data_IF_898012046950
#
_entry.id   IF_898012046950
#
_cell.length_a   1.000
_cell.length_b   1.000
_cell.length_c   1.000
_cell.angle_alpha   90.00
_cell.angle_beta   90.00
_cell.angle_gamma   90.00
#
_symmetry.space_group_name_H-M   'P 1'
#
loop_
_entity.id
_entity.type
_entity.pdbx_description
1 polymer ?
#
# COMPACT_ATOMS: atom_id res chain seq x y z
N UNK A 1 -14.19 27.78 14.16
CA UNK A 1 -13.09 28.32 15.01
C UNK A 1 -12.25 27.32 14.55
N UNK A 2 -10.91 27.36 14.10
CA UNK A 2 -9.52 26.42 14.25
C UNK A 2 -9.63 26.07 15.52
N UNK A 3 -9.72 24.80 15.77
CA UNK A 3 -8.73 23.97 16.97
C UNK A 3 -7.73 24.28 17.55
N UNK A 4 -7.45 24.21 18.75
CA UNK A 4 -5.98 24.19 19.09
C UNK A 4 -5.80 23.03 20.07
N UNK A 5 -4.61 22.67 20.19
CA UNK A 5 -3.86 21.30 20.45
C UNK A 5 -2.59 21.77 21.39
N UNK A 6 -2.78 21.81 22.42
CA UNK A 6 -1.14 21.79 22.70
C UNK A 6 0.12 20.61 23.47
N UNK A 7 1.11 20.98 22.46
CA UNK A 7 1.62 19.75 22.31
C UNK A 7 2.54 18.88 23.42
N UNK A 8 2.13 17.72 24.22
CA UNK A 8 2.52 17.04 25.02
C UNK A 8 3.55 15.95 24.68
N UNK A 9 4.37 15.25 25.67
CA UNK A 9 5.26 13.94 25.38
C UNK A 9 4.26 13.03 25.05
N UNK A 10 5.24 12.47 23.84
CA UNK A 10 5.05 11.40 23.11
C UNK A 10 3.60 12.01 21.91
N UNK A 11 3.12 13.27 21.55
CA UNK A 11 2.37 13.83 20.25
C UNK A 11 3.61 13.90 18.60
N UNK A 12 2.97 13.50 17.96
CA UNK A 12 3.28 13.34 16.41
C UNK A 12 2.42 14.81 16.21
N UNK A 13 3.10 15.50 14.80
CA UNK A 13 1.52 15.77 13.72
C UNK A 13 0.72 14.92 13.05
N UNK A 14 1.30 13.70 12.75
CA UNK A 14 0.95 12.42 12.32
C UNK A 14 -0.09 12.32 13.44
N UNK A 15 0.19 11.91 14.86
CA UNK A 15 -1.10 11.38 15.71
C UNK A 15 -1.93 12.53 15.88
N UNK A 16 -1.48 14.11 15.96
CA UNK A 16 -2.61 14.63 15.86
C UNK A 16 -3.89 14.60 14.74
N UNK A 17 -2.88 14.62 13.37
CA UNK A 17 -3.78 14.51 11.73
C UNK A 17 -4.81 13.62 12.28
N UNK A 18 -4.70 12.21 12.75
CA UNK A 18 -5.36 11.21 12.84
C UNK A 18 -6.23 11.25 13.89
N UNK A 19 -6.06 11.97 15.12
CA UNK A 19 -7.49 12.26 16.50
C UNK A 19 -8.13 13.54 15.55
N UNK A 20 -7.79 14.18 14.92
CA UNK A 20 -8.37 15.91 14.76
C UNK A 20 -9.24 15.78 13.18
N UNK A 21 -8.54 14.57 12.34
CA UNK A 21 -9.42 14.23 11.29
C UNK A 21 -9.08 15.03 9.93
N UNK A 22 -7.82 15.70 10.27
CA UNK A 22 -7.22 16.58 9.01
C UNK A 22 -6.00 15.94 8.46
N UNK A 23 -5.38 16.77 7.42
CA UNK A 23 -4.12 15.84 7.16
C UNK A 23 -3.22 16.64 7.53
N UNK A 24 -1.57 15.97 7.31
CA UNK A 24 -0.43 16.27 7.74
C UNK A 24 -0.26 17.28 7.03
N UNK A 25 -0.48 18.00 6.10
CA UNK A 25 0.07 18.96 4.91
C UNK A 25 -0.78 20.00 5.28
N UNK A 26 -2.58 19.79 5.84
CA UNK A 26 -3.25 21.14 6.50
C UNK A 26 -2.53 21.46 7.50
N UNK A 27 -2.36 20.76 8.54
CA UNK A 27 -1.42 21.09 9.84
C UNK A 27 -0.21 21.99 9.37
N UNK A 28 0.37 21.36 8.58
CA UNK A 28 1.73 22.31 7.67
C UNK A 28 1.82 23.44 7.50
N UNK A 29 0.55 23.29 6.44
CA UNK A 29 0.20 24.60 5.64
C UNK A 29 -0.15 25.71 6.73
N UNK A 30 -1.19 25.56 7.81
CA UNK A 30 -1.89 26.57 8.74
C UNK A 30 -0.27 26.97 10.35
N UNK A 31 0.45 25.90 10.13
CA UNK A 31 1.74 26.17 10.93
C UNK A 31 2.76 26.14 10.50
N UNK A 32 3.50 27.08 9.30
CA UNK A 32 4.89 27.29 8.67
C UNK A 32 5.92 26.86 9.42
N UNK A 33 5.79 27.13 10.62
CA UNK A 33 6.73 27.80 11.63
C UNK A 33 7.34 26.79 12.39
N UNK A 34 6.35 25.21 12.04
CA UNK A 34 6.68 23.96 13.19
C UNK A 34 7.39 22.89 12.08
N UNK A 35 8.67 22.62 12.80
CA UNK A 35 9.34 21.53 11.71
C UNK A 35 8.57 20.68 12.94
N UNK A 36 8.35 19.42 12.09
CA UNK A 36 7.98 18.22 12.16
C UNK A 36 8.97 17.10 13.22
N UNK A 37 10.19 17.15 13.09
CA UNK A 37 11.25 16.68 14.04
C UNK A 37 11.82 17.03 14.69
N UNK A 38 11.18 18.49 15.01
CA UNK A 38 11.66 19.08 15.98
C UNK A 38 10.53 19.51 17.40
N UNK A 39 9.68 19.11 17.41
CA UNK A 39 7.70 19.44 18.32
C UNK A 39 8.43 19.72 19.77
N UNK A 40 8.12 20.65 20.43
CA UNK A 40 8.15 21.20 21.67
C UNK A 40 7.42 20.99 22.43
N UNK A 41 7.43 20.65 23.58
CA UNK A 41 6.20 20.12 24.62
C UNK A 41 5.97 21.00 25.41
N UNK A 42 4.28 21.60 25.40
CA UNK A 42 4.33 22.87 25.73
C UNK A 42 3.64 24.00 24.70
N UNK A 43 4.27 23.84 23.26
CA UNK A 43 3.69 24.20 22.32
C UNK A 43 2.49 24.17 21.79
N UNK A 44 1.63 25.23 20.85
CA UNK A 44 0.30 25.36 20.51
C UNK A 44 0.39 25.06 19.15
N UNK A 45 0.04 24.37 18.61
CA UNK A 45 -0.40 23.50 17.05
C UNK A 45 -1.92 24.32 16.81
N UNK A 46 -2.54 25.27 15.71
CA UNK A 46 -3.04 25.50 15.17
C UNK A 46 -3.59 24.19 14.38
N UNK A 47 -4.88 23.72 14.41
CA UNK A 47 -5.64 22.75 13.99
C UNK A 47 -6.70 22.90 12.95
N UNK A 48 -6.52 23.02 11.73
CA UNK A 48 -7.72 22.84 10.59
C UNK A 48 -8.99 22.21 10.74
N UNK A 49 -10.27 23.34 10.71
CA UNK A 49 -11.57 22.35 10.78
C UNK A 49 -11.44 21.16 9.73
N UNK A 50 -12.07 19.74 9.89
CA UNK A 50 -11.81 18.94 8.76
C UNK A 50 -12.83 19.13 7.91
N UNK A 51 -12.41 20.10 6.68
CA UNK A 51 -13.47 19.44 5.67
C UNK A 51 -13.13 17.88 5.46
N UNK A 52 -15.04 17.39 5.49
CA UNK A 52 -15.15 16.18 5.48
C UNK A 52 -15.19 16.01 3.67
N UNK A 53 -13.71 15.45 3.41
CA UNK A 53 -13.57 15.00 1.63
C UNK A 53 -14.72 13.88 1.62
N UNK A 54 -16.05 14.55 1.06
CA UNK A 54 -16.42 13.81 0.54
C UNK A 54 -15.97 12.94 -0.89
N UNK A 55 -15.62 11.77 -0.57
CA UNK A 55 -15.25 10.89 -1.63
C UNK A 55 -16.30 10.44 -2.56
N UNK A 56 -16.67 11.48 -3.57
CA UNK A 56 -17.37 10.90 -4.84
C UNK A 56 -16.49 9.50 -5.27
N UNK A 57 -17.18 8.46 -5.13
CA UNK A 57 -16.63 7.18 -5.71
C UNK A 57 -17.15 7.33 -7.24
N UNK A 58 -16.86 7.61 -7.77
CA UNK A 58 -16.47 7.46 -9.30
C UNK A 58 -16.47 5.46 -9.42
N UNK A 59 -17.39 4.92 -9.82
CA UNK A 59 -17.29 3.60 -9.99
C UNK A 59 -17.11 3.62 -11.18
N UNK A 60 -15.82 3.53 -12.19
CA UNK A 60 -15.49 3.59 -13.34
C UNK A 60 -15.89 1.80 -13.68
N UNK A 61 -16.73 1.37 -14.15
CA UNK A 61 -16.69 -0.09 -15.04
C UNK A 61 -16.46 0.05 -16.13
N UNK A 62 -14.82 -0.72 -15.85
CA UNK A 62 -14.33 -1.01 -17.06
C UNK A 62 -15.10 -1.91 -17.90
N UNK A 63 -16.17 -1.51 -18.84
CA UNK A 63 -15.83 -2.92 -20.18
C UNK A 63 -15.49 -2.52 -20.66
N UNK A 64 -13.99 -3.32 -21.04
CA UNK A 64 -12.81 -3.43 -22.29
C UNK A 64 -13.21 -5.00 -23.03
N UNK A 65 -14.24 -4.33 -24.11
CA UNK A 65 -14.22 -5.02 -25.17
C UNK A 65 -13.10 -4.69 -26.18
N UNK A 66 -12.72 -5.56 -26.69
CA UNK A 66 -11.98 -5.15 -28.73
C UNK A 66 -10.06 -5.37 -28.77
N UNK A 67 -9.63 -6.47 -28.52
CA UNK A 67 -8.81 -6.91 -29.88
C UNK A 67 -8.32 -5.52 -30.28
N UNK A 68 -6.86 -5.11 -30.22
CA UNK A 68 -6.05 -5.32 -31.39
C UNK A 68 -4.67 -5.43 -31.58
N UNK A 69 -4.20 -6.37 -32.85
CA UNK A 69 -3.26 -6.76 -33.22
C UNK A 69 -1.78 -6.13 -33.17
N UNK A 70 -0.56 -6.14 -33.16
CA UNK A 70 0.28 -7.39 -34.05
C UNK A 70 1.63 -7.40 -33.21
N UNK A 71 2.01 -8.42 -32.74
CA UNK A 71 3.25 -9.20 -33.70
C UNK A 71 4.82 -9.14 -33.78
N UNK A 72 4.99 -10.35 -32.94
CA UNK A 72 6.73 -11.17 -33.24
C UNK A 72 5.91 -12.72 -33.23
N UNK A 73 6.30 -13.10 -34.33
CA UNK A 73 6.37 -14.25 -34.84
C UNK A 73 7.18 -15.29 -34.67
N UNK A 74 6.79 -17.08 -33.93
CA UNK A 74 6.01 -17.87 -34.01
C UNK A 74 6.21 -19.42 -33.69
N UNK A 75 5.50 -19.87 -32.86
CA UNK A 75 5.58 -21.40 -33.33
C UNK A 75 3.88 -21.71 -32.54
N UNK A 76 3.23 -22.53 -33.08
CA UNK A 76 1.91 -23.02 -32.85
C UNK A 76 1.96 -23.90 -31.98
N UNK A 77 1.49 -23.37 -30.48
CA UNK A 77 0.82 -24.38 -29.56
C UNK A 77 -0.27 -24.33 -29.79
N UNK A 78 -0.23 -25.90 -30.00
CA UNK A 78 -2.13 -26.60 -29.83
C UNK A 78 -2.81 -26.21 -28.53
N UNK A 79 -3.50 -24.90 -28.87
CA UNK A 79 -4.65 -24.49 -27.68
C UNK A 79 -4.86 -25.56 -27.18
N UNK A 80 -4.41 -25.96 -25.71
CA UNK A 80 -5.53 -26.36 -24.65
C UNK A 80 -6.62 -25.55 -24.18
N UNK A 81 -7.72 -25.77 -24.87
CA UNK A 81 -9.05 -24.79 -24.43
C UNK A 81 -9.63 -24.94 -22.87
N UNK A 82 -8.32 -25.09 -22.25
CA UNK A 82 -8.86 -24.49 -20.46
C UNK A 82 -8.84 -23.19 -20.91
N UNK A 83 -9.50 -22.19 -20.97
CA UNK A 83 -9.28 -20.69 -20.62
C UNK A 83 -9.66 -20.57 -20.06
N UNK A 84 -8.52 -20.48 -18.37
CA UNK A 84 -8.48 -20.33 -17.12
C UNK A 84 -8.62 -18.58 -17.55
N UNK A 85 -9.58 -18.38 -16.60
CA UNK A 85 -9.44 -16.65 -16.79
C UNK A 85 -8.66 -16.31 -16.23
N UNK A 86 -7.91 -15.29 -16.15
CA UNK A 86 -6.50 -14.82 -15.64
C UNK A 86 -7.40 -13.59 -14.16
N UNK A 87 -7.41 -14.32 -12.99
CA UNK A 87 -7.90 -12.61 -12.18
C UNK A 87 -6.94 -12.39 -11.33
N UNK A 88 -6.13 -11.33 -11.43
CA UNK A 88 -5.12 -10.09 -10.86
C UNK A 88 -5.78 -9.69 -9.81
N UNK A 89 -5.73 -9.27 -8.26
CA UNK A 89 -5.94 -8.91 -7.45
C UNK A 89 -4.42 -8.34 -7.07
N UNK A 90 -4.56 -6.94 -7.20
CA UNK A 90 -3.53 -5.89 -6.31
C UNK A 90 -3.66 -5.65 -5.28
N UNK A 91 -2.43 -5.72 -4.61
CA UNK A 91 -2.38 -5.35 -2.52
C UNK A 91 -0.81 -4.73 -2.91
N UNK A 92 -1.45 -3.41 -2.10
CA UNK A 92 -0.20 -2.25 -1.88
C UNK A 92 0.41 -2.71 -0.52
N UNK A 93 1.65 -2.91 -0.40
CA UNK A 93 2.44 -2.73 0.57
C UNK A 93 1.61 -2.03 1.88
N UNK A 94 1.47 -0.68 1.81
CA UNK A 94 1.04 0.42 2.94
C UNK A 94 -0.54 -0.04 3.10
N UNK A 95 -1.07 -0.35 2.74
CA UNK A 95 -2.57 -1.21 3.20
C UNK A 95 -3.36 -1.45 4.82
N UNK A 96 -1.28 -2.15 4.84
CA UNK A 96 -1.41 -2.59 6.50
C UNK A 96 -2.01 -1.71 7.11
N UNK A 97 -1.45 -0.12 7.20
CA UNK A 97 -1.21 0.86 8.17
C UNK A 97 -3.01 1.60 7.81
N UNK A 98 -3.45 1.84 7.10
CA UNK A 98 -4.22 2.72 7.02
C UNK A 98 -5.75 1.62 6.94
N UNK A 99 -5.70 1.53 6.05
CA UNK A 99 -6.71 0.25 5.82
C UNK A 99 -6.90 -0.79 6.50
N UNK A 100 -5.64 -1.22 7.38
CA UNK A 100 -5.76 -2.58 8.02
C UNK A 100 -6.00 -3.72 7.25
N UNK A 101 -5.68 -3.85 5.94
CA UNK A 101 -5.96 -5.21 5.29
C UNK A 101 -4.74 -5.66 5.28
N UNK A 102 -4.66 -6.70 5.78
CA UNK A 102 -3.16 -7.78 5.51
C UNK A 102 -3.49 -8.50 4.34
N UNK A 103 -2.43 -9.32 3.90
CA UNK A 103 -2.38 -10.71 3.18
C UNK A 103 -3.41 -11.60 3.35
N UNK A 104 -3.57 -12.01 4.60
CA UNK A 104 -4.38 -12.84 5.07
C UNK A 104 -6.13 -12.69 4.38
N UNK A 105 -6.52 -11.29 4.26
CA UNK A 105 -7.91 -11.14 4.52
C UNK A 105 -7.67 -11.19 2.61
N UNK A 106 -7.09 -11.65 2.02
CA UNK A 106 -6.96 -11.59 0.58
C UNK A 106 -7.88 -12.97 0.50
N UNK A 107 -8.90 -13.05 -0.52
CA UNK A 107 -9.74 -14.27 -0.85
C UNK A 107 -8.95 -14.97 -2.10
N UNK A 108 -7.81 -15.55 -1.35
CA UNK A 108 -6.53 -16.35 -2.81
C UNK A 108 -7.33 -17.87 -3.08
N UNK A 109 -8.52 -18.05 -3.15
CA UNK A 109 -9.53 -19.00 -3.50
C UNK A 109 -9.83 -18.33 -4.76
N UNK A 110 -10.23 -17.29 -4.63
CA UNK A 110 -10.56 -16.39 -6.12
C UNK A 110 -10.29 -15.84 -7.15
N UNK A 111 -8.58 -15.68 -7.02
CA UNK A 111 -7.83 -14.90 -7.86
C UNK A 111 -6.69 -16.01 -8.29
N UNK A 112 -6.40 -15.79 -9.13
CA UNK A 112 -5.23 -16.51 -9.55
C UNK A 112 -3.95 -15.90 -9.25
N UNK A 113 -4.10 -14.73 -9.60
CA UNK A 113 -2.60 -13.82 -9.03
C UNK A 113 -2.65 -12.92 -8.22
N UNK A 114 -1.77 -12.41 -7.41
CA UNK A 114 -1.59 -11.35 -6.24
C UNK A 114 -0.38 -10.78 -7.30
N UNK A 115 -0.95 -9.19 -7.69
CA UNK A 115 0.23 -8.31 -7.99
C UNK A 115 0.21 -7.21 -6.76
N UNK A 116 1.86 -7.16 -6.36
CA UNK A 116 2.15 -6.81 -5.01
C UNK A 116 2.35 -5.77 -5.54
N UNK A 117 2.36 -4.33 -4.95
CA UNK A 117 2.71 -2.98 -5.31
C UNK A 117 2.90 -2.16 -4.13
N UNK A 118 4.41 -1.50 -4.11
CA UNK A 118 5.05 -1.17 -5.33
C UNK A 118 6.40 -1.53 -4.51
N UNK A 119 7.64 -2.11 -5.82
CA UNK A 119 8.40 -2.44 -5.34
C UNK A 119 9.36 -0.68 -6.03
N UNK A 120 10.38 0.03 -5.76
CA UNK A 120 10.77 1.11 -5.92
C UNK A 120 11.90 0.88 -7.11
N UNK A 121 12.65 1.89 -7.38
CA UNK A 121 13.54 1.85 -8.74
C UNK A 121 14.48 2.75 -7.70
N UNK A 122 15.74 2.63 -7.54
CA UNK A 122 16.95 3.03 -6.56
C UNK A 122 17.24 3.82 -7.72
N UNK A 123 18.44 5.02 -7.07
CA UNK A 123 18.90 6.07 -8.08
C UNK A 123 19.75 5.87 -8.89
N UNK A 124 20.08 4.07 -8.51
CA UNK A 124 21.65 3.54 -9.51
C UNK A 124 20.59 2.80 -10.50
N UNK A 125 19.58 2.59 -10.29
CA UNK A 125 18.49 2.11 -11.29
C UNK A 125 18.01 0.56 -10.79
N UNK A 126 18.65 -0.14 -9.77
CA UNK A 126 18.66 -1.07 -9.36
C UNK A 126 16.61 -1.28 -8.80
N UNK A 127 16.62 -2.35 -8.98
CA UNK A 127 14.75 -2.51 -7.74
C UNK A 127 15.53 -2.73 -6.55
N UNK A 128 14.74 -1.60 -5.30
CA UNK A 128 14.60 -1.48 -4.30
C UNK A 128 13.21 -1.88 -3.69
N UNK A 129 13.14 -2.19 -2.44
CA UNK A 129 12.04 -2.33 -1.51
C UNK A 129 11.13 -0.91 -1.63
N UNK A 130 9.42 -1.43 -1.21
CA UNK A 130 8.85 -0.28 -1.52
C UNK A 130 8.98 0.10 -0.22
N UNK A 131 8.34 -0.81 1.03
CA UNK A 131 8.84 -0.20 2.34
C UNK A 131 8.94 -1.19 3.13
N UNK A 132 10.30 -1.08 4.03
CA UNK A 132 11.50 -2.33 4.43
C UNK A 132 10.74 -2.79 5.47
N UNK A 133 9.79 -1.87 6.24
CA UNK A 133 9.06 -2.18 7.76
C UNK A 133 7.57 -2.66 7.37
N UNK A 134 6.99 -2.35 5.93
CA UNK A 134 5.93 -3.35 5.89
C UNK A 134 5.96 -4.64 5.41
N UNK A 135 7.45 -4.61 4.35
CA UNK A 135 7.81 -5.83 3.40
C UNK A 135 8.59 -7.12 4.42
N UNK A 136 9.50 -6.72 4.94
CA UNK A 136 10.17 -7.33 5.68
C UNK A 136 10.30 -7.20 6.98
N UNK A 137 10.04 -6.61 7.85
CA UNK A 137 10.71 -6.03 9.07
C UNK A 137 8.89 -6.33 10.35
N UNK A 138 7.96 -6.33 10.06
CA UNK A 138 6.93 -6.14 10.38
C UNK A 138 6.20 -8.17 11.15
N UNK A 139 6.26 -7.74 12.57
CA UNK A 139 5.75 -8.88 13.16
C UNK A 139 4.28 -9.15 12.84
N UNK A 140 3.56 -10.45 12.40
CA UNK A 140 2.36 -10.41 12.48
C UNK A 140 2.26 -11.34 13.43
N UNK A 141 0.99 -11.55 13.86
CA UNK A 141 0.86 -12.75 15.26
C UNK A 141 0.87 -14.26 15.14
N UNK A 142 1.13 -14.49 14.04
CA UNK A 142 1.56 -15.87 13.46
C UNK A 142 2.59 -15.87 13.30
N UNK A 143 4.08 -15.12 13.46
CA UNK A 143 5.44 -14.74 13.66
C UNK A 143 6.26 -15.25 14.69
N UNK A 144 7.47 -16.14 14.42
CA UNK A 144 8.22 -16.50 15.73
C UNK A 144 9.40 -15.00 15.14
N UNK A 145 9.53 -14.60 16.56
CA UNK A 145 10.61 -13.22 16.92
C UNK A 145 12.52 -13.92 15.96
N UNK A 146 12.38 -15.21 16.05
CA UNK A 146 13.41 -15.58 15.03
C UNK A 146 13.76 -16.11 14.26
N UNK A 147 12.62 -15.74 13.18
CA UNK A 147 12.40 -16.45 11.86
C UNK A 147 13.35 -15.56 10.83
N UNK A 148 14.09 -15.76 9.40
CA UNK A 148 14.55 -15.28 8.79
C UNK A 148 14.33 -13.82 8.29
N UNK A 149 12.74 -14.14 8.16
CA UNK A 149 11.50 -13.48 6.77
C UNK A 149 10.32 -13.34 7.65
N UNK A 150 10.45 -11.77 7.83
CA UNK A 150 8.93 -11.47 7.98
C UNK A 150 8.17 -10.54 7.20
N UNK A 151 6.92 -9.78 7.73
CA UNK A 151 6.64 -8.65 7.07
C UNK A 151 5.39 -9.25 5.81
N UNK A 152 4.74 -8.28 4.52
CA UNK A 152 3.82 -9.00 3.96
C UNK A 152 4.57 -10.07 2.65
N UNK A 153 6.22 -9.87 2.61
CA UNK A 153 6.85 -11.48 1.90
C UNK A 153 6.60 -12.47 2.79
N UNK A 154 6.51 -12.72 3.79
CA UNK A 154 6.58 -14.23 4.88
C UNK A 154 4.69 -14.53 4.72
N UNK A 155 4.26 -13.72 4.69
CA UNK A 155 2.46 -13.94 4.68
C UNK A 155 2.00 -14.22 3.26
N UNK A 156 3.07 -13.54 2.60
CA UNK A 156 2.90 -14.07 0.75
C UNK A 156 3.15 -15.56 0.69
N UNK A 157 4.46 -15.97 1.03
CA UNK A 157 4.85 -17.51 1.41
C UNK A 157 3.93 -18.19 1.54
N UNK A 158 3.12 -17.89 3.16
CA UNK A 158 2.39 -18.86 3.95
C UNK A 158 1.09 -18.83 2.76
N UNK A 159 0.30 -17.70 2.34
CA UNK A 159 -1.05 -17.89 1.17
C UNK A 159 -0.56 -18.87 0.13
N UNK A 160 1.02 -18.45 -0.29
CA UNK A 160 1.49 -19.44 -1.46
C UNK A 160 1.08 -20.86 -0.89
N UNK A 161 1.71 -21.28 0.34
CA UNK A 161 1.84 -22.85 0.50
C UNK A 161 -0.15 -23.17 0.54
N UNK A 162 -0.60 -22.66 1.29
CA UNK A 162 -2.29 -22.71 1.18
C UNK A 162 -2.81 -22.74 0.38
N UNK A 163 -2.82 -22.25 -0.58
CA UNK A 163 -3.26 -21.67 -2.23
C UNK A 163 -1.84 -21.82 -3.41
N UNK A 164 -1.46 -23.60 -3.67
CA UNK A 164 -0.73 -23.64 -4.78
C UNK A 164 -0.92 -23.27 -5.88
N UNK A 165 -2.21 -22.64 -6.37
CA UNK A 165 -2.61 -22.08 -8.13
C UNK A 165 -2.04 -20.81 -7.85
N UNK A 166 -1.74 -20.48 -6.68
CA UNK A 166 -1.68 -18.51 -6.11
C UNK A 166 -0.04 -18.45 -7.16
N UNK A 167 -0.36 -17.54 -7.71
CA UNK A 167 0.88 -16.90 -8.53
C UNK A 167 1.20 -15.75 -7.77
N UNK A 168 2.41 -15.01 -7.90
CA UNK A 168 3.05 -13.45 -7.30
C UNK A 168 3.40 -12.80 -7.97
N UNK A 169 2.97 -12.07 -8.47
CA UNK A 169 3.91 -10.85 -9.46
C UNK A 169 4.39 -9.61 -8.57
N UNK A 170 4.93 -8.90 -9.19
CA UNK A 170 6.13 -7.70 -8.39
C UNK A 170 5.66 -6.40 -9.22
N UNK A 171 4.81 -5.44 -9.17
CA UNK A 171 4.88 -3.79 -9.66
C UNK A 171 5.67 -3.54 -9.16
N UNK A 172 7.19 -2.81 -10.49
CA UNK A 172 7.88 -1.67 -10.25
C UNK A 172 7.34 -0.84 -10.87
N UNK A 173 7.35 0.78 -9.54
CA UNK A 173 6.89 1.73 -10.12
C UNK A 173 6.29 2.53 -8.84
N UNK A 174 5.35 3.20 -10.13
CA UNK A 174 3.80 3.26 -9.44
C UNK A 174 3.82 4.94 -9.61
N UNK A 175 2.70 5.89 -9.35
CA UNK A 175 2.33 7.04 -9.70
C UNK A 175 3.68 8.27 -8.67
N UNK A 176 4.34 7.79 -7.35
CA UNK A 176 5.18 8.76 -7.20
C UNK A 176 6.77 8.15 -7.35
N UNK A 177 6.96 7.27 -8.25
CA UNK A 177 8.68 7.05 -9.04
C UNK A 177 9.11 7.97 -10.10
N UNK A 178 8.63 9.29 -9.50
CA UNK A 178 9.45 10.47 -10.46
C UNK A 178 10.21 11.38 -9.06
#
# INVERSE_FOLDING_TARGET
>A
MPSTHTIVSGDTLWLLSRKYGCTLKDILHVNPDIVPEQLQIGRIVYLPKSAATSISTSISTITSVTTATNQQKNTPIEGNNNNESIIVGYFTSWSIYQRKVFVNDISADKITHINYAFAKIGSDGEIERGDNETDTEKLFPDDTWNQPLRGNFNQLIKIKQKYPHLRTLISVGGWVCI
#
